data_IF_011446954063
#
_entry.id   IF_011446954063
#
_cell.length_a   1.000
_cell.length_b   1.000
_cell.length_c   1.000
_cell.angle_alpha   90.00
_cell.angle_beta   90.00
_cell.angle_gamma   90.00
#
_symmetry.space_group_name_H-M   'P 1'
#
loop_
_entity.id
_entity.type
_entity.pdbx_description
1 polymer ?
#
# COMPACT_ATOMS: atom_id res chain seq x y z
N UNK A 1 48.80 -41.51 -13.97
CA UNK A 1 47.71 -41.54 -14.82
C UNK A 1 46.26 -40.75 -14.92
N UNK A 2 46.53 -39.94 -15.86
CA UNK A 2 44.84 -38.67 -15.46
C UNK A 2 44.06 -39.42 -16.74
N UNK A 3 42.89 -40.03 -16.33
CA UNK A 3 41.95 -39.76 -17.45
C UNK A 3 41.25 -38.20 -17.82
N UNK A 4 40.89 -38.20 -18.91
CA UNK A 4 40.66 -36.79 -19.39
C UNK A 4 39.61 -37.41 -20.36
N UNK A 5 37.89 -36.70 -19.96
CA UNK A 5 37.29 -37.15 -20.61
C UNK A 5 37.02 -36.06 -21.95
N UNK A 6 36.59 -36.90 -22.60
CA UNK A 6 36.23 -36.50 -24.67
C UNK A 6 35.58 -35.89 -25.03
N UNK A 7 34.91 -35.57 -23.95
CA UNK A 7 33.64 -34.34 -24.20
C UNK A 7 33.34 -33.59 -23.69
N UNK A 8 33.96 -32.21 -24.64
CA UNK A 8 34.45 -30.84 -24.15
C UNK A 8 32.90 -30.21 -24.41
N UNK A 9 31.41 -30.56 -23.07
CA UNK A 9 30.81 -29.40 -22.93
C UNK A 9 30.52 -28.74 -21.26
N UNK A 10 31.24 -27.45 -22.11
CA UNK A 10 30.51 -26.42 -20.60
C UNK A 10 29.42 -26.26 -20.53
N UNK A 11 29.19 -26.46 -19.15
CA UNK A 11 27.97 -26.36 -18.49
C UNK A 11 28.23 -25.04 -17.90
N UNK A 12 26.86 -24.49 -18.91
CA UNK A 12 26.71 -22.49 -18.78
C UNK A 12 25.21 -22.67 -17.56
N UNK A 13 25.26 -22.54 -16.84
CA UNK A 13 24.29 -21.99 -16.46
C UNK A 13 24.00 -20.49 -16.60
N UNK A 14 23.31 -20.12 -17.51
CA UNK A 14 22.40 -18.88 -17.81
C UNK A 14 21.11 -19.30 -19.16
N UNK A 15 19.88 -19.11 -18.72
CA UNK A 15 19.35 -18.49 -19.44
C UNK A 15 17.77 -18.48 -18.61
N UNK A 16 17.38 -17.13 -18.12
CA UNK A 16 15.93 -17.20 -18.15
C UNK A 16 15.45 -17.06 -19.33
N UNK A 17 14.22 -17.65 -19.35
CA UNK A 17 13.55 -17.47 -21.16
C UNK A 17 13.10 -15.79 -20.73
N UNK A 18 13.28 -15.44 -21.99
CA UNK A 18 12.79 -14.01 -22.04
C UNK A 18 11.06 -13.85 -22.40
N UNK A 19 10.87 -13.00 -21.61
CA UNK A 19 9.64 -12.46 -21.50
C UNK A 19 8.58 -12.69 -22.61
N UNK A 20 7.35 -13.27 -22.67
CA UNK A 20 6.82 -12.80 -24.24
C UNK A 20 6.21 -12.01 -24.33
N UNK A 21 6.25 -11.17 -25.52
CA UNK A 21 6.17 -9.80 -25.95
C UNK A 21 4.87 -9.74 -25.73
N UNK A 22 4.38 -9.27 -24.72
CA UNK A 22 2.92 -9.02 -24.89
C UNK A 22 2.81 -7.59 -25.51
N UNK A 23 1.87 -8.47 -26.69
CA UNK A 23 1.33 -7.48 -28.36
C UNK A 23 1.19 -5.99 -27.20
N UNK A 24 1.19 -5.26 -27.84
CA UNK A 24 1.19 -3.81 -27.47
C UNK A 24 -0.69 -3.64 -27.70
N UNK A 25 -1.38 -3.29 -26.67
CA UNK A 25 -2.86 -3.00 -26.63
C UNK A 25 -2.90 -1.41 -27.49
N UNK A 26 -3.77 -1.68 -28.30
CA UNK A 26 -3.71 0.15 -29.17
C UNK A 26 -3.80 1.21 -28.27
N UNK A 27 -3.45 2.13 -28.23
CA UNK A 27 -3.03 3.13 -27.79
C UNK A 27 -5.03 4.03 -27.43
N UNK A 28 -5.85 3.74 -26.77
CA UNK A 28 -6.79 4.31 -26.37
C UNK A 28 -6.81 6.23 -26.65
N UNK A 29 -7.48 6.64 -27.70
CA UNK A 29 -7.32 8.03 -27.13
C UNK A 29 -8.39 8.81 -25.86
N UNK A 30 -7.39 9.29 -25.12
CA UNK A 30 -8.05 10.30 -24.34
C UNK A 30 -9.29 10.98 -24.15
N UNK A 31 -9.66 10.05 -22.81
CA UNK A 31 -10.86 10.24 -22.21
C UNK A 31 -10.30 11.53 -21.10
N UNK A 32 -10.90 12.46 -21.50
CA UNK A 32 -10.68 13.63 -21.13
C UNK A 32 -11.49 13.91 -19.44
N UNK A 33 -10.66 14.55 -18.28
CA UNK A 33 -11.15 14.85 -17.11
C UNK A 33 -12.75 14.77 -17.04
N UNK A 34 -13.70 14.14 -16.28
CA UNK A 34 -14.77 14.81 -15.41
C UNK A 34 -13.72 15.09 -14.00
N UNK A 35 -14.59 15.84 -12.79
CA UNK A 35 -14.91 16.02 -12.10
C UNK A 35 -14.83 14.44 -10.98
N UNK A 36 -13.18 14.18 -10.26
CA UNK A 36 -13.57 13.44 -9.54
C UNK A 36 -14.60 13.67 -8.04
N UNK A 37 -15.32 12.95 -8.43
CA UNK A 37 -16.53 12.84 -7.29
C UNK A 37 -16.08 12.12 -6.57
N UNK A 38 -16.30 12.30 -4.91
CA UNK A 38 -15.57 11.18 -3.65
C UNK A 38 -16.46 9.99 -3.69
N UNK A 39 -16.08 9.22 -3.70
CA UNK A 39 -15.96 7.80 -4.07
C UNK A 39 -16.98 7.59 -3.09
N UNK A 40 -18.38 7.61 -3.33
CA UNK A 40 -19.53 6.84 -2.31
C UNK A 40 -19.41 5.24 -3.46
N UNK A 41 -19.05 4.30 -2.74
CA UNK A 41 -19.29 3.08 -3.12
C UNK A 41 -19.44 2.18 -2.05
N UNK A 42 -20.77 1.25 -2.57
CA UNK A 42 -21.14 0.01 -1.72
C UNK A 42 -19.86 -0.88 -1.94
N UNK A 43 -19.49 -1.58 -0.65
CA UNK A 43 -18.98 -2.58 -0.73
C UNK A 43 -17.59 -3.00 -0.11
N UNK A 44 -17.34 -3.00 1.47
CA UNK A 44 -16.34 -3.28 2.13
C UNK A 44 -14.65 -2.39 1.28
N UNK A 45 -15.43 -0.99 0.62
CA UNK A 45 -13.93 -0.02 0.51
C UNK A 45 -13.34 0.14 1.74
N UNK A 46 -13.78 0.35 2.88
CA UNK A 46 -13.49 1.08 4.17
C UNK A 46 -12.57 0.07 4.91
N UNK A 47 -11.83 -0.97 4.26
CA UNK A 47 -11.10 -1.89 4.33
C UNK A 47 -9.89 -2.23 3.03
N UNK A 48 -10.21 -1.28 2.32
CA UNK A 48 -9.45 -1.25 1.05
C UNK A 48 -8.15 -0.51 0.49
N UNK A 49 -6.82 -0.86 0.31
CA UNK A 49 -5.99 -0.25 0.24
C UNK A 49 -5.11 0.24 0.95
N UNK A 50 -5.03 -0.71 1.88
CA UNK A 50 -3.82 -0.72 3.38
C UNK A 50 -2.37 -0.54 3.13
N UNK A 51 -2.14 -1.82 1.84
CA UNK A 51 -0.84 -1.70 1.73
C UNK A 51 -0.38 -0.85 0.42
N UNK A 52 -1.13 0.67 -0.54
CA UNK A 52 -0.84 1.28 -1.15
C UNK A 52 -0.67 2.34 -0.37
N UNK A 53 -1.48 2.77 0.94
CA UNK A 53 -1.07 3.25 1.79
C UNK A 53 -0.11 3.46 2.88
N UNK A 54 0.42 2.17 3.23
CA UNK A 54 1.90 1.88 3.64
C UNK A 54 2.97 2.17 2.81
N UNK A 55 2.83 1.76 1.63
CA UNK A 55 3.70 2.75 0.63
C UNK A 55 4.11 4.07 0.39
N UNK A 56 2.94 4.63 0.73
CA UNK A 56 2.79 6.37 0.55
C UNK A 56 3.54 6.51 1.47
N UNK A 57 2.95 5.99 2.80
CA UNK A 57 3.72 6.73 4.13
C UNK A 57 5.33 6.10 4.54
N UNK A 58 5.90 5.45 3.44
CA UNK A 58 7.16 5.30 3.41
C UNK A 58 8.14 6.45 2.86
N UNK A 59 6.90 7.04 2.45
CA UNK A 59 7.96 8.49 1.77
C UNK A 59 7.61 9.77 2.42
N UNK A 60 6.85 9.84 3.17
CA UNK A 60 6.51 10.51 4.25
C UNK A 60 7.49 11.65 4.84
N UNK A 61 7.53 12.81 4.69
CA UNK A 61 8.80 13.48 5.11
C UNK A 61 8.03 13.57 7.21
N UNK A 62 6.65 13.81 7.29
CA UNK A 62 6.02 14.36 8.58
C UNK A 62 6.46 12.85 9.41
N UNK A 63 6.53 11.19 8.74
CA UNK A 63 6.25 10.36 9.62
C UNK A 63 7.69 10.40 10.59
N UNK A 64 7.75 9.52 11.17
CA UNK A 64 9.24 9.28 12.23
C UNK A 64 10.00 8.58 11.58
N UNK A 65 11.40 9.02 11.38
CA UNK A 65 12.32 8.06 10.69
C UNK A 65 12.26 6.93 10.70
N UNK A 66 12.34 6.50 12.46
CA UNK A 66 12.01 4.56 12.47
C UNK A 66 10.73 4.39 11.87
N UNK A 67 9.59 4.46 11.93
CA UNK A 67 8.28 4.21 11.16
C UNK A 67 8.91 4.05 9.61
N UNK A 68 9.47 4.85 9.19
CA UNK A 68 9.76 5.08 7.82
C UNK A 68 10.57 3.86 7.16
N UNK A 69 11.59 3.85 7.88
CA UNK A 69 12.62 2.67 8.11
C UNK A 69 12.12 1.38 8.24
N UNK A 70 11.29 1.09 9.13
CA UNK A 70 10.57 0.55 8.83
C UNK A 70 9.66 -0.18 7.49
N UNK A 71 8.87 0.61 7.24
CA UNK A 71 8.11 0.04 5.95
C UNK A 71 9.28 0.45 4.79
N UNK A 72 10.22 0.67 4.51
CA UNK A 72 11.26 0.58 3.92
C UNK A 72 11.98 -0.54 3.41
N UNK A 73 12.13 -1.20 5.12
CA UNK A 73 12.46 -2.29 5.04
C UNK A 73 11.49 -3.22 4.37
N UNK A 74 10.48 -3.36 4.97
CA UNK A 74 9.40 -4.19 4.04
C UNK A 74 9.21 -4.33 3.26
N UNK A 75 9.44 -3.14 2.45
CA UNK A 75 9.11 -3.31 0.70
C UNK A 75 10.40 -4.11 0.06
N UNK A 76 11.99 -3.59 0.77
CA UNK A 76 13.55 -4.61 -0.15
C UNK A 76 12.91 -6.02 0.59
N UNK A 77 12.28 -6.48 1.64
CA UNK A 77 11.74 -7.91 1.94
C UNK A 77 10.74 -8.18 0.73
N UNK A 78 10.04 -7.44 0.12
CA UNK A 78 9.03 -8.06 -0.28
C UNK A 78 10.57 -8.21 -1.77
N UNK A 79 11.05 -7.42 -2.03
CA UNK A 79 11.59 -7.41 -3.34
C UNK A 79 12.48 -8.07 -3.80
N UNK A 80 12.72 -9.02 -3.04
CA UNK A 80 13.67 -9.87 -2.46
C UNK A 80 13.02 -11.29 -2.26
N UNK A 81 11.54 -11.31 -2.39
CA UNK A 81 10.84 -12.34 -2.55
C UNK A 81 10.74 -12.97 -1.14
N UNK A 82 11.06 -12.44 0.19
CA UNK A 82 10.97 -13.24 1.36
C UNK A 82 9.58 -13.14 1.98
N UNK A 83 8.72 -11.45 1.50
CA UNK A 83 7.51 -11.48 1.97
C UNK A 83 6.61 -11.09 0.31
N UNK A 84 5.44 -10.83 0.95
CA UNK A 84 4.12 -11.11 -0.10
C UNK A 84 3.34 -9.55 0.50
N UNK A 85 3.77 -9.18 1.74
CA UNK A 85 3.04 -8.35 2.48
C UNK A 85 3.72 -7.25 3.12
N UNK A 86 3.31 -5.54 2.93
CA UNK A 86 4.20 -4.47 4.19
C UNK A 86 3.48 -4.86 5.32
N UNK A 87 4.17 -5.38 6.61
CA UNK A 87 3.64 -5.43 7.77
C UNK A 87 4.01 -3.53 8.58
N UNK A 88 2.67 -3.89 9.44
CA UNK A 88 2.96 -2.19 10.02
C UNK A 88 3.92 -2.31 10.93
N UNK A 89 4.51 -1.46 11.78
CA UNK A 89 5.32 -1.01 12.69
C UNK A 89 5.13 -1.86 14.06
N UNK A 90 6.18 -2.26 14.27
CA UNK A 90 5.93 -2.86 15.85
C UNK A 90 5.21 -1.60 17.35
N UNK A 91 4.03 -2.20 17.30
CA UNK A 91 3.12 -1.76 18.26
C UNK A 91 2.13 0.02 17.71
N UNK A 92 2.04 -0.28 16.43
CA UNK A 92 1.36 0.80 15.63
C UNK A 92 0.17 -0.17 14.59
N UNK A 93 -0.46 0.87 14.45
CA UNK A 93 -1.61 0.37 13.74
C UNK A 93 -1.78 1.42 12.92
N UNK A 94 -2.32 1.39 11.69
CA UNK A 94 -3.10 1.89 10.56
C UNK A 94 -4.32 2.45 10.92
N UNK A 95 -4.96 3.39 11.47
CA UNK A 95 -5.79 3.73 12.49
C UNK A 95 -6.73 5.12 11.20
N UNK A 96 -7.86 4.60 10.71
CA UNK A 96 -8.80 5.85 10.26
C UNK A 96 -8.40 7.51 11.29
N UNK A 97 -8.56 8.48 10.53
CA UNK A 97 -8.63 9.31 10.86
C UNK A 97 -9.97 9.88 11.71
N UNK A 98 -10.27 10.37 12.81
CA UNK A 98 -11.46 10.97 12.82
C UNK A 98 -12.22 11.99 11.79
N UNK A 99 -13.66 11.24 12.06
CA UNK A 99 -14.87 11.71 10.48
C UNK A 99 -14.43 11.10 9.77
N UNK A 100 -13.42 10.18 8.93
CA UNK A 100 -13.22 9.41 8.17
C UNK A 100 -12.80 8.27 8.50
N UNK A 101 -13.71 7.59 9.22
CA UNK A 101 -13.95 6.27 9.66
C UNK A 101 -14.12 5.08 8.56
N UNK A 102 -13.54 3.70 8.82
CA UNK A 102 -14.19 2.90 7.88
C UNK A 102 -15.84 2.42 8.28
N UNK A 103 -16.23 3.03 9.38
CA UNK A 103 -17.66 2.78 9.67
C UNK A 103 -18.42 4.02 9.33
N UNK A 104 -18.48 4.84 8.06
CA UNK A 104 -18.75 5.50 7.01
C UNK A 104 -18.04 4.98 6.22
N UNK A 105 -17.33 4.06 5.39
CA UNK A 105 -16.91 3.83 3.88
C UNK A 105 -15.86 4.48 3.42
N UNK A 106 -15.07 5.67 4.09
CA UNK A 106 -13.82 5.48 4.21
C UNK A 106 -12.92 4.76 4.25
N UNK A 107 -11.87 4.40 2.74
CA UNK A 107 -11.08 3.42 2.96
C UNK A 107 -9.46 3.89 3.57
N UNK A 108 -8.28 3.49 3.45
CA UNK A 108 -7.19 3.65 4.36
C UNK A 108 -6.71 4.61 3.23
N UNK A 109 -7.03 5.61 2.56
CA UNK A 109 -6.10 6.81 2.33
C UNK A 109 -6.54 7.75 3.37
N UNK A 110 -7.32 8.00 3.90
CA UNK A 110 -7.10 8.91 5.48
C UNK A 110 -6.40 8.24 6.65
N UNK A 111 -5.77 7.59 6.60
CA UNK A 111 -5.40 6.85 7.82
C UNK A 111 -3.94 6.72 8.00
N UNK A 112 -3.93 7.05 9.31
CA UNK A 112 -2.47 7.25 9.71
C UNK A 112 -1.52 5.90 10.90
N UNK A 113 -0.32 6.25 10.93
CA UNK A 113 0.30 4.79 11.54
C UNK A 113 0.09 5.66 12.90
N UNK A 114 -0.46 4.63 13.80
CA UNK A 114 -1.13 5.59 15.09
C UNK A 114 -0.31 4.48 16.40
N UNK A 115 -0.20 4.75 17.65
CA UNK A 115 0.07 3.47 18.68
C UNK A 115 -1.22 2.98 18.81
N UNK A 116 -1.00 1.79 19.25
CA UNK A 116 -2.29 0.41 19.26
C UNK A 116 -2.86 0.90 20.35
N UNK A 117 -2.30 0.93 21.86
CA UNK A 117 -2.87 1.61 22.49
C UNK A 117 -3.96 2.89 22.83
N UNK A 118 -3.27 4.10 22.35
CA UNK A 118 -3.98 5.23 21.42
C UNK A 118 -5.54 4.68 20.65
N UNK A 119 -5.12 4.14 19.67
CA UNK A 119 -6.05 3.34 18.50
C UNK A 119 -7.27 3.04 19.60
N UNK A 120 -7.05 2.03 20.01
CA UNK A 120 -7.49 1.11 20.80
C UNK A 120 -8.36 2.22 22.04
N UNK A 121 -8.16 3.10 22.28
CA UNK A 121 -8.62 3.77 23.50
C UNK A 121 -9.60 4.74 23.31
N UNK A 122 -9.33 5.33 21.66
CA UNK A 122 -10.49 6.09 20.55
C UNK A 122 -11.40 5.03 20.24
N UNK A 123 -11.39 4.07 20.12
CA UNK A 123 -12.28 3.04 19.48
C UNK A 123 -13.21 2.83 20.67
N UNK A 124 -12.47 2.29 22.01
CA UNK A 124 -13.73 2.78 23.53
C UNK A 124 -14.42 4.23 23.87
N UNK A 125 -13.82 5.11 23.16
CA UNK A 125 -14.58 6.31 23.45
C UNK A 125 -15.97 6.77 22.43
N UNK A 126 -15.32 6.34 21.16
CA UNK A 126 -16.04 6.83 19.91
C UNK A 126 -17.07 5.49 19.57
N UNK A 127 -16.86 4.66 19.51
CA UNK A 127 -17.70 3.42 19.48
C UNK A 127 -17.01 2.74 17.74
N UNK A 128 -16.11 2.86 17.51
CA UNK A 128 -15.58 2.25 16.39
C UNK A 128 -15.44 3.82 15.53
N UNK A 129 -15.83 4.97 15.94
CA UNK A 129 -15.73 6.23 15.10
C UNK A 129 -17.05 6.17 14.59
N UNK A 130 -18.39 5.76 14.94
CA UNK A 130 -19.89 5.74 15.12
C UNK A 130 -20.19 7.00 15.33
N UNK A 131 -19.96 7.32 16.43
CA UNK A 131 -19.70 8.88 17.42
C UNK A 131 -18.93 9.78 16.63
N UNK A 132 -18.56 9.80 15.37
CA UNK A 132 -17.72 10.75 15.43
C UNK A 132 -18.85 11.40 14.50
N UNK A 133 -18.57 12.86 14.09
CA UNK A 133 -19.23 13.69 13.11
C UNK A 133 -18.50 13.64 11.65
N UNK A 134 -18.64 13.39 10.90
CA UNK A 134 -17.71 13.48 9.53
C UNK A 134 -17.27 14.35 9.02
N UNK A 135 -16.24 14.98 8.98
CA UNK A 135 -15.08 15.95 8.51
C UNK A 135 -15.26 16.08 7.17
N UNK A 136 -15.95 16.97 6.46
CA UNK A 136 -15.96 17.34 4.98
C UNK A 136 -14.46 17.19 4.42
N UNK A 137 -14.39 16.14 3.10
CA UNK A 137 -13.37 16.81 2.57
C UNK A 137 -13.26 18.26 2.03
N UNK A 138 -12.08 18.84 1.84
CA UNK A 138 -12.16 20.20 1.20
C UNK A 138 -11.81 20.16 -0.22
N UNK A 139 -12.58 20.36 -0.90
CA UNK A 139 -12.64 20.26 -2.38
C UNK A 139 -11.89 21.71 -2.68
N UNK A 140 -10.78 21.47 -2.76
CA UNK A 140 -9.73 22.62 -3.26
C UNK A 140 -9.96 23.18 -4.48
N UNK A 141 -11.31 22.83 -5.21
CA UNK A 141 -11.42 23.48 -6.71
C UNK A 141 -12.86 24.82 -6.23
N UNK A 142 -12.51 25.82 -5.54
CA UNK A 142 -13.39 26.70 -5.93
C UNK A 142 -12.83 28.22 -5.61
N UNK A 143 -12.63 28.51 -7.09
CA UNK A 143 -12.16 29.93 -7.01
C UNK A 143 -12.35 31.07 -7.87
#
# INVERSE_FOLDING_TARGET
MGWVDPLGLTNIPGECPPPKTAEADPIQPDRQGGPEEPPSVAGNAGRAGKQARLRELANDDKLGSSDRGWLLQEMNSIDRGQRNSIRNPPGKDLAHERGREAAKGYGYSFSNLQLRILHRLQHKYDNFGRKNKERPVENKNED
#
